data_IF_341308034032
#
_entry.id   IF_341308034032
#
_cell.length_a   1.000
_cell.length_b   1.000
_cell.length_c   1.000
_cell.angle_alpha   90.00
_cell.angle_beta   90.00
_cell.angle_gamma   90.00
#
_symmetry.space_group_name_H-M   'P 1'
#
loop_
_entity.id
_entity.type
_entity.pdbx_description
1 polymer ?
#
# COMPACT_ATOMS: atom_id res chain seq x y z
N UNK A 1 -18.28 9.54 -10.48
CA UNK A 1 -16.90 9.57 -10.95
C UNK A 1 -15.83 10.30 -10.56
N UNK A 2 -14.81 10.11 -9.89
CA UNK A 2 -13.35 10.61 -10.25
C UNK A 2 -13.10 11.66 -11.49
N UNK A 3 -13.64 12.20 -11.71
CA UNK A 3 -13.32 13.05 -13.41
C UNK A 3 -11.93 13.81 -13.62
N UNK A 4 -11.18 13.29 -12.97
CA UNK A 4 -9.40 13.50 -13.02
C UNK A 4 -8.79 12.42 -13.22
N UNK A 5 -8.20 11.67 -14.14
CA UNK A 5 -7.33 10.37 -14.09
C UNK A 5 -6.14 10.28 -13.55
N UNK A 6 -5.73 11.48 -13.08
CA UNK A 6 -4.61 11.55 -12.13
C UNK A 6 -5.06 11.36 -10.95
N UNK A 7 -5.85 12.16 -10.05
CA UNK A 7 -6.59 11.30 -9.16
C UNK A 7 -7.03 10.14 -8.87
N UNK A 8 -7.43 9.16 -10.15
CA UNK A 8 -7.66 7.88 -9.81
C UNK A 8 -6.61 6.85 -10.05
N UNK A 9 -5.13 7.15 -10.79
CA UNK A 9 -4.39 6.74 -10.76
C UNK A 9 -3.41 7.02 -9.43
N UNK A 10 -3.82 8.37 -8.67
CA UNK A 10 -2.96 8.24 -7.32
C UNK A 10 -3.56 7.51 -6.18
N UNK A 11 -4.74 7.41 -6.46
CA UNK A 11 -5.88 6.74 -5.17
C UNK A 11 -5.10 4.67 -5.61
N UNK A 12 -5.58 4.58 -6.94
CA UNK A 12 -5.03 3.62 -7.62
C UNK A 12 -3.34 3.26 -6.55
N UNK A 13 -2.41 3.83 -6.58
CA UNK A 13 -1.14 3.58 -6.31
C UNK A 13 -1.20 3.68 -4.62
N UNK A 14 -1.99 4.09 -4.35
CA UNK A 14 -2.49 4.38 -2.97
C UNK A 14 -2.44 2.88 -2.23
N UNK A 15 -3.60 2.04 -2.88
CA UNK A 15 -4.34 1.29 -2.84
C UNK A 15 -3.50 0.14 -3.01
N UNK A 16 -2.49 0.21 -3.93
CA UNK A 16 -1.12 -1.16 -4.10
C UNK A 16 -0.59 -0.90 -3.26
N UNK A 17 0.24 0.71 -2.59
CA UNK A 17 0.87 0.16 -1.34
C UNK A 17 0.09 -0.35 -0.10
N UNK A 18 -1.33 0.06 0.29
CA UNK A 18 -1.95 -0.69 1.59
C UNK A 18 -2.31 -1.92 1.49
N UNK A 19 -2.28 -2.65 0.28
CA UNK A 19 -2.01 -4.29 -0.36
C UNK A 19 -0.78 -4.70 0.18
N UNK A 20 -0.01 -3.78 -0.34
CA UNK A 20 1.78 -4.64 -0.09
C UNK A 20 2.11 -4.69 1.50
N UNK A 21 1.60 -3.58 2.13
CA UNK A 21 1.74 -3.49 3.76
C UNK A 21 0.69 -4.92 4.10
N UNK A 22 0.06 -4.75 4.01
CA UNK A 22 -0.91 -6.07 4.64
C UNK A 22 -0.59 -7.42 4.20
N UNK A 23 0.06 -7.51 2.91
CA UNK A 23 0.68 -8.64 2.31
C UNK A 23 1.55 -9.01 3.14
N UNK A 24 2.61 -8.48 3.74
CA UNK A 24 3.60 -8.35 4.69
C UNK A 24 3.52 -8.05 6.02
N UNK A 25 2.49 -7.82 5.92
CA UNK A 25 1.92 -8.31 7.42
C UNK A 25 1.52 -9.87 7.90
N UNK A 26 1.25 -10.60 6.78
CA UNK A 26 0.48 -11.45 7.30
C UNK A 26 -0.60 -11.63 6.91
N UNK A 27 -1.04 -10.59 6.76
CA UNK A 27 -2.74 -10.22 6.72
C UNK A 27 -3.17 -10.72 5.45
N UNK A 28 -2.63 -10.77 4.00
CA UNK A 28 -3.22 -11.24 2.76
C UNK A 28 -2.14 -12.37 2.27
N UNK A 29 -2.51 -13.29 1.47
CA UNK A 29 -1.24 -14.15 0.71
C UNK A 29 -0.48 -12.75 -0.18
N UNK A 30 0.45 -13.12 0.19
CA UNK A 30 1.66 -12.90 -0.53
C UNK A 30 1.33 -12.66 -2.20
N UNK A 31 1.56 -11.79 -2.93
CA UNK A 31 1.89 -12.18 -4.78
C UNK A 31 2.97 -13.51 -5.00
N UNK A 32 4.31 -13.59 -3.89
CA UNK A 32 5.16 -14.51 -4.17
C UNK A 32 4.61 -15.63 -3.51
N UNK A 33 3.36 -16.12 -3.49
CA UNK A 33 2.74 -17.44 -2.50
C UNK A 33 2.64 -17.50 -1.17
N UNK A 34 2.03 -18.11 -0.57
CA UNK A 34 1.65 -18.01 0.87
C UNK A 34 1.34 -16.83 1.93
N UNK A 35 1.37 -16.81 2.77
CA UNK A 35 1.54 -16.36 4.02
C UNK A 35 3.37 -15.64 4.71
N UNK A 36 3.25 -14.16 4.23
CA UNK A 36 4.34 -13.43 4.11
C UNK A 36 4.64 -12.74 5.73
N UNK A 37 5.82 -12.42 6.19
CA UNK A 37 5.94 -11.66 7.39
C UNK A 37 7.41 -10.95 7.33
N UNK A 38 7.20 -9.74 6.42
CA UNK A 38 8.48 -8.75 6.12
C UNK A 38 7.98 -7.50 6.63
N UNK A 39 8.10 -7.42 8.46
CA UNK A 39 7.38 -6.16 9.26
C UNK A 39 8.62 -4.74 8.97
N UNK A 40 9.63 -4.98 8.25
CA UNK A 40 10.20 -3.95 7.80
C UNK A 40 10.13 -3.71 6.93
N UNK A 41 9.62 -3.92 5.55
CA UNK A 41 9.11 -3.40 4.49
C UNK A 41 7.22 -3.11 4.80
N UNK A 42 6.61 -3.71 5.40
CA UNK A 42 5.28 -3.39 6.23
C UNK A 42 5.73 -1.88 6.62
N UNK A 43 6.39 -1.65 7.65
CA UNK A 43 6.60 -0.76 8.21
C UNK A 43 7.03 0.81 7.47
N UNK A 44 8.25 0.85 6.61
CA UNK A 44 8.67 1.23 5.41
C UNK A 44 7.38 1.55 4.59
N UNK A 45 6.35 1.05 3.93
CA UNK A 45 4.87 1.43 2.94
C UNK A 45 4.21 2.14 4.04
N UNK A 46 4.09 1.54 5.36
CA UNK A 46 3.51 2.31 6.42
C UNK A 46 3.35 4.06 6.55
N UNK A 47 4.85 4.15 6.60
CA UNK A 47 5.85 5.47 6.57
C UNK A 47 5.30 6.14 5.53
N UNK A 48 5.59 5.70 4.42
CA UNK A 48 5.31 6.38 3.34
C UNK A 48 3.97 6.75 3.05
N UNK A 49 2.89 5.89 3.01
CA UNK A 49 1.82 6.29 3.15
C UNK A 49 1.38 7.48 3.99
N UNK A 50 2.08 7.35 5.51
CA UNK A 50 1.48 8.30 6.32
C UNK A 50 2.06 9.96 6.02
N UNK A 51 3.28 9.86 5.34
CA UNK A 51 3.91 10.86 4.68
C UNK A 51 3.01 11.69 3.40
N UNK A 52 2.60 10.34 2.62
CA UNK A 52 1.61 10.92 1.12
C UNK A 52 0.28 11.60 2.04
N UNK A 53 -0.68 11.01 3.36
CA UNK A 53 -1.40 11.16 3.81
C UNK A 53 -1.12 13.02 4.81
N UNK A 54 0.02 13.20 4.77
CA UNK A 54 0.30 14.48 5.26
C UNK A 54 1.00 15.53 4.88
N UNK A 55 1.13 15.28 3.13
CA UNK A 55 1.08 15.99 2.21
C UNK A 55 0.26 16.76 1.05
N UNK A 56 -0.91 15.56 1.00
CA UNK A 56 -1.99 15.71 0.37
C UNK A 56 -3.12 16.33 0.86
#
# INVERSE_FOLDING_TARGET
MFEDKETETFFTVIHMFQRSAMANLGLLEHPAGGLQFNFSEAKDIIDILRMLQNKT
#
